data_IF_563654111295
#
_entry.id   IF_563654111295
#
_cell.length_a   1.000
_cell.length_b   1.000
_cell.length_c   1.000
_cell.angle_alpha   90.00
_cell.angle_beta   90.00
_cell.angle_gamma   90.00
#
_symmetry.space_group_name_H-M   'P 1'
#
loop_
_entity.id
_entity.type
_entity.pdbx_description
1 polymer ?
#
# COMPACT_ATOMS: atom_id res chain seq x y z
N UNK A 1 -1.68 1.55 8.48
CA UNK A 1 -0.73 0.73 8.65
C UNK A 1 -0.35 0.98 9.66
N UNK A 2 0.39 -0.38 10.33
CA UNK A 2 1.30 -0.29 11.81
C UNK A 2 2.46 -1.11 11.35
N UNK A 3 3.99 -0.65 12.05
CA UNK A 3 4.95 -1.52 12.22
C UNK A 3 5.06 -2.09 13.34
N UNK A 4 5.50 -3.56 13.29
CA UNK A 4 5.78 -3.93 14.52
C UNK A 4 7.22 -4.13 14.71
N UNK A 5 7.52 -3.02 15.90
CA UNK A 5 9.15 -2.73 16.10
C UNK A 5 9.83 -3.84 16.26
N UNK A 6 9.35 -4.81 17.18
CA UNK A 6 9.90 -6.35 17.30
C UNK A 6 10.41 -7.37 16.22
N UNK A 7 9.61 -6.89 15.24
CA UNK A 7 9.73 -7.80 13.90
C UNK A 7 10.39 -7.21 12.96
N UNK A 8 10.60 -5.53 12.96
CA UNK A 8 11.50 -5.21 12.41
C UNK A 8 12.86 -5.44 11.92
N UNK A 9 13.67 -5.96 10.95
CA UNK A 9 15.00 -6.08 11.14
C UNK A 9 15.40 -4.75 10.85
N UNK A 10 15.31 -3.56 10.77
CA UNK A 10 16.25 -2.07 10.66
C UNK A 10 17.04 -2.76 9.53
N UNK A 11 16.10 -2.71 8.06
CA UNK A 11 16.82 -3.19 6.67
C UNK A 11 17.34 -1.84 6.54
N UNK A 12 18.79 -2.16 5.97
CA UNK A 12 18.97 -0.39 5.31
C UNK A 12 18.17 0.99 5.03
N UNK A 13 18.49 1.99 4.77
CA UNK A 13 18.10 2.95 3.90
C UNK A 13 18.92 2.88 2.31
N UNK A 14 18.14 3.49 1.59
CA UNK A 14 19.15 3.64 0.11
C UNK A 14 20.25 4.01 0.34
N UNK A 15 21.50 3.07 -0.12
CA UNK A 15 22.68 3.04 -0.09
C UNK A 15 23.11 2.31 -1.31
N UNK A 16 24.57 2.56 -1.92
CA UNK A 16 25.52 1.52 -2.45
C UNK A 16 26.95 1.26 -2.14
N UNK A 17 26.63 0.06 -2.05
CA UNK A 17 27.95 -0.63 -1.73
C UNK A 17 28.97 -1.09 -2.34
N UNK A 18 30.20 -1.20 -2.44
CA UNK A 18 31.00 -1.78 -3.68
C UNK A 18 31.14 -3.31 -2.54
N UNK A 19 31.38 -4.49 -2.80
CA UNK A 19 31.12 -5.45 -2.05
C UNK A 19 32.79 -6.33 -2.58
N UNK A 20 33.10 -7.43 -2.17
CA UNK A 20 34.73 -8.00 -2.22
C UNK A 20 34.52 -8.55 -3.53
N UNK A 21 33.67 -8.39 -4.72
CA UNK A 21 33.64 -9.13 -6.59
C UNK A 21 33.97 -7.73 -6.89
N UNK A 22 34.65 -6.40 -6.66
CA UNK A 22 35.10 -5.36 -7.26
C UNK A 22 36.32 -5.77 -8.07
N UNK A 23 36.50 -6.15 -9.16
CA UNK A 23 37.52 -6.12 -10.14
C UNK A 23 38.48 -5.44 -9.79
N UNK A 24 38.81 -4.18 -9.32
CA UNK A 24 39.98 -3.50 -9.29
C UNK A 24 40.42 -2.48 -10.50
N UNK A 25 39.14 -2.37 -11.40
CA UNK A 25 39.46 -2.07 -12.70
C UNK A 25 40.61 -0.78 -12.88
N UNK A 26 41.42 -0.59 -14.18
CA UNK A 26 42.26 0.49 -14.24
C UNK A 26 41.75 1.37 -14.44
N UNK A 27 40.45 1.55 -14.86
CA UNK A 27 40.04 2.86 -15.53
C UNK A 27 38.77 3.36 -14.51
N UNK A 28 38.44 2.85 -13.31
CA UNK A 28 37.41 2.96 -12.44
C UNK A 28 36.77 4.05 -12.49
N UNK A 29 35.43 3.31 -14.15
CA UNK A 29 34.81 4.26 -14.49
C UNK A 29 33.25 4.61 -13.33
N UNK A 30 33.57 4.37 -12.12
CA UNK A 30 32.65 4.32 -11.28
C UNK A 30 33.03 5.70 -10.17
N UNK A 31 33.82 5.78 -10.21
CA UNK A 31 34.82 7.33 -9.84
C UNK A 31 34.23 8.47 -10.28
N UNK A 32 34.64 8.22 -12.03
CA UNK A 32 35.22 9.10 -13.20
C UNK A 32 33.56 9.49 -13.29
N UNK A 33 32.35 8.77 -12.86
CA UNK A 33 31.29 8.82 -13.17
C UNK A 33 30.67 9.73 -11.56
N UNK A 34 31.14 9.67 -10.79
CA UNK A 34 30.67 10.27 -9.45
C UNK A 34 30.96 11.67 -9.37
N UNK A 35 29.57 12.54 -9.63
CA UNK A 35 29.10 13.95 -9.39
C UNK A 35 30.23 14.66 -7.85
N UNK A 36 29.68 13.77 -7.10
CA UNK A 36 30.24 14.14 -5.95
C UNK A 36 31.54 13.73 -4.82
N UNK A 37 32.76 12.95 -6.16
CA UNK A 37 33.78 12.68 -5.44
C UNK A 37 34.06 11.73 -4.93
N UNK A 38 32.66 11.01 -4.54
CA UNK A 38 32.75 9.92 -3.19
C UNK A 38 32.96 8.76 -3.39
N UNK A 39 33.94 8.62 -4.23
CA UNK A 39 34.12 7.20 -4.73
C UNK A 39 35.81 7.24 -4.68
N UNK A 40 36.67 6.71 -3.75
CA UNK A 40 37.77 6.29 -3.68
C UNK A 40 38.23 4.93 -4.27
N UNK A 41 40.02 5.43 -4.45
CA UNK A 41 40.70 3.62 -4.65
C UNK A 41 41.28 3.69 -3.77
N UNK A 42 41.29 2.13 -2.59
CA UNK A 42 41.75 1.52 -1.66
C UNK A 42 43.46 1.22 -2.37
N UNK A 43 44.00 1.14 -1.31
CA UNK A 43 45.47 0.74 -1.98
C UNK A 43 45.45 -0.82 -2.52
N UNK A 44 44.42 -1.28 -2.34
CA UNK A 44 44.34 -2.95 -3.10
C UNK A 44 43.42 -2.22 -4.59
N UNK A 45 43.26 -1.36 -4.92
CA UNK A 45 42.51 -0.99 -6.18
C UNK A 45 41.13 -1.33 -6.37
N UNK A 46 40.52 -1.72 -4.69
CA UNK A 46 38.86 -1.67 -4.91
C UNK A 46 38.51 -0.17 -4.98
N UNK A 47 37.36 -0.13 -5.61
CA UNK A 47 37.36 1.11 -4.90
C UNK A 47 35.85 0.89 -3.93
N UNK A 48 36.04 2.59 -2.99
CA UNK A 48 35.14 2.75 -1.66
C UNK A 48 34.47 3.62 -1.54
N UNK A 49 33.12 3.80 -1.43
CA UNK A 49 31.99 4.81 -1.34
C UNK A 49 32.03 5.29 -0.35
N UNK A 50 32.30 6.85 -0.23
CA UNK A 50 32.21 7.87 1.12
C UNK A 50 30.31 7.85 1.49
N UNK A 51 29.92 7.39 2.65
CA UNK A 51 28.25 7.35 2.71
C UNK A 51 28.07 8.85 3.18
N UNK A 52 29.01 9.59 3.37
CA UNK A 52 28.96 10.39 3.96
C UNK A 52 28.48 11.69 3.14
N UNK A 53 29.02 11.60 1.53
CA UNK A 53 29.55 12.64 0.29
C UNK A 53 28.64 12.00 -0.42
N UNK A 54 27.88 10.61 -0.56
CA UNK A 54 27.20 10.23 -1.28
C UNK A 54 26.10 10.77 -1.36
N UNK A 55 25.29 11.24 -2.31
CA UNK A 55 23.62 11.51 -2.53
C UNK A 55 23.41 10.86 -3.27
N UNK A 56 23.67 9.26 -3.16
CA UNK A 56 22.92 8.15 -4.00
C UNK A 56 22.04 8.06 -5.00
N UNK A 57 23.16 8.90 -5.96
CA UNK A 57 22.17 8.87 -7.07
C UNK A 57 22.42 7.75 -8.15
N UNK A 58 23.13 6.76 -7.76
CA UNK A 58 23.17 5.40 -8.72
C UNK A 58 24.53 5.35 -9.49
N UNK A 59 24.72 6.79 -10.37
CA UNK A 59 25.61 7.06 -11.73
C UNK A 59 26.68 5.50 -11.32
N UNK A 60 27.39 5.68 -10.41
CA UNK A 60 28.83 4.71 -10.39
C UNK A 60 27.90 3.12 -10.48
N UNK A 61 27.00 2.69 -9.91
CA UNK A 61 26.53 1.38 -10.46
C UNK A 61 26.38 0.79 -11.77
N UNK A 62 25.57 2.14 -12.24
CA UNK A 62 25.27 2.29 -13.88
C UNK A 62 26.50 1.98 -14.47
N UNK A 63 27.18 2.68 -14.30
CA UNK A 63 28.60 3.00 -15.06
C UNK A 63 29.81 1.39 -14.69
N UNK A 64 29.41 0.53 -13.62
CA UNK A 64 30.11 -0.32 -13.77
C UNK A 64 29.95 -1.54 -14.22
N UNK A 65 30.99 -2.02 -15.46
CA UNK A 65 30.62 -2.75 -16.05
C UNK A 65 30.37 -4.23 -15.49
N UNK A 66 31.03 -4.06 -14.53
CA UNK A 66 31.01 -5.74 -14.06
C UNK A 66 29.71 -5.69 -12.43
N UNK A 67 28.99 -4.81 -13.28
CA UNK A 67 27.65 -4.60 -11.89
C UNK A 67 28.27 -4.75 -10.42
N UNK A 68 29.48 -4.47 -10.15
CA UNK A 68 29.83 -5.18 -8.86
C UNK A 68 29.19 -3.76 -7.73
N UNK A 69 28.26 -3.21 -8.16
CA UNK A 69 28.01 -1.95 -7.38
C UNK A 69 26.61 -2.85 -7.10
N UNK A 70 26.45 -2.72 -5.94
CA UNK A 70 25.20 -3.42 -5.40
C UNK A 70 24.49 -1.99 -4.73
N UNK A 71 23.18 -1.86 -5.22
CA UNK A 71 22.09 -1.01 -4.34
C UNK A 71 21.30 -1.59 -3.19
N UNK A 72 21.50 -1.26 -1.99
CA UNK A 72 20.78 -1.67 -0.72
C UNK A 72 19.57 -0.63 -0.76
N UNK A 73 18.52 -1.31 -0.30
CA UNK A 73 17.54 -0.30 0.14
C UNK A 73 16.38 -1.18 0.72
N UNK A 74 15.57 -0.56 1.60
CA UNK A 74 14.46 -1.08 2.55
C UNK A 74 13.40 -1.79 1.36
N UNK A 75 12.68 -2.70 1.43
CA UNK A 75 11.83 -3.21 0.27
C UNK A 75 10.72 -2.36 1.06
N UNK A 76 10.21 -2.19 2.38
CA UNK A 76 9.20 -1.31 2.12
C UNK A 76 9.42 -0.07 2.01
N UNK A 77 10.27 0.63 1.68
CA UNK A 77 10.72 2.36 1.19
C UNK A 77 10.41 2.38 -0.28
N UNK A 78 11.13 1.19 -0.25
CA UNK A 78 11.46 1.03 -2.21
C UNK A 78 10.12 0.55 -3.28
N UNK A 79 9.29 0.07 -1.97
CA UNK A 79 7.78 -0.36 -2.46
C UNK A 79 6.55 1.15 -1.71
N UNK A 80 7.25 2.11 -1.70
CA UNK A 80 6.36 3.13 -1.12
C UNK A 80 6.13 4.34 -2.19
N UNK A 81 5.69 4.88 -2.93
CA UNK A 81 4.89 5.76 -3.60
C UNK A 81 4.77 6.90 -3.59
N UNK A 82 4.86 7.25 -2.58
CA UNK A 82 4.40 8.39 -1.25
C UNK A 82 5.87 8.68 -0.35
N UNK A 83 6.20 7.76 -0.82
CA UNK A 83 8.12 8.38 0.48
C UNK A 83 7.62 8.58 1.83
N UNK A 84 6.56 7.91 2.55
CA UNK A 84 6.44 8.32 3.77
C UNK A 84 7.27 6.97 4.27
N UNK A 85 8.18 5.86 3.96
CA UNK A 85 8.84 5.42 4.93
C UNK A 85 9.71 5.69 5.27
N UNK A 86 10.37 6.29 6.53
CA UNK A 86 11.31 6.68 7.10
C UNK A 86 12.14 5.53 7.91
N UNK A 87 12.99 6.31 8.58
CA UNK A 87 13.62 5.53 9.75
C UNK A 87 13.90 6.15 11.28
N UNK A 88 13.78 5.60 12.22
CA UNK A 88 13.56 6.05 13.48
C UNK A 88 14.96 5.90 14.25
N UNK A 89 15.17 6.40 15.13
CA UNK A 89 15.66 6.35 16.34
C UNK A 89 16.84 4.87 16.44
N UNK A 90 16.24 4.10 16.33
CA UNK A 90 17.06 2.82 16.46
C UNK A 90 17.14 2.16 15.41
N UNK A 91 17.54 2.93 13.77
CA UNK A 91 17.15 2.15 12.61
C UNK A 91 16.24 0.99 12.25
N UNK A 92 15.17 1.56 12.70
CA UNK A 92 14.03 0.74 11.90
C UNK A 92 12.95 1.37 11.27
N UNK A 93 12.14 0.85 10.68
CA UNK A 93 11.54 1.94 9.68
C UNK A 93 10.40 2.49 10.88
N UNK A 94 10.10 3.82 10.12
CA UNK A 94 9.61 4.44 10.36
C UNK A 94 8.11 5.05 9.74
N UNK A 95 7.17 5.18 9.80
CA UNK A 95 5.55 5.75 9.11
C UNK A 95 5.39 7.19 9.15
N UNK A 96 5.73 7.84 8.29
CA UNK A 96 5.15 9.35 8.07
C UNK A 96 3.22 9.63 7.41
N UNK A 97 2.90 9.15 8.72
CA UNK A 97 1.43 9.09 8.58
C UNK A 97 0.58 10.52 8.17
N UNK A 98 1.22 11.66 8.18
CA UNK A 98 0.62 12.81 7.03
C UNK A 98 1.09 12.56 5.57
N UNK A 99 2.52 11.55 5.45
CA UNK A 99 2.18 11.21 3.48
C UNK A 99 1.24 10.11 3.32
N UNK A 100 1.43 9.50 4.00
CA UNK A 100 0.52 7.98 3.92
C UNK A 100 -0.75 7.91 4.10
N UNK A 101 -0.80 7.09 2.54
CA UNK A 101 -2.40 6.73 2.14
C UNK A 101 -2.63 5.66 2.51
N UNK A 102 -2.55 4.41 3.07
CA UNK A 102 -2.71 3.27 3.40
C UNK A 102 -2.44 2.08 2.39
N UNK A 103 -2.17 2.47 0.94
CA UNK A 103 -2.47 1.70 0.41
C UNK A 103 -1.82 0.07 0.63
N UNK A 104 -1.14 -0.30 1.56
CA UNK A 104 -0.76 -1.66 1.65
C UNK A 104 0.62 -2.32 1.20
N UNK A 105 1.12 -1.41 0.10
CA UNK A 105 2.49 -1.69 -0.48
C UNK A 105 3.82 -2.58 0.43
N UNK A 106 3.90 -1.26 1.53
CA UNK A 106 4.74 -1.76 2.08
C UNK A 106 4.42 -3.29 3.44
N UNK A 107 3.02 -3.21 3.28
CA UNK A 107 2.96 -4.60 3.90
C UNK A 107 3.46 -5.77 3.24
N UNK A 108 2.84 -6.06 1.89
CA UNK A 108 2.99 -6.56 0.58
C UNK A 108 4.67 -6.88 0.30
N UNK A 109 5.59 -5.95 0.73
CA UNK A 109 6.58 -5.96 0.25
C UNK A 109 7.70 -5.84 1.77
N UNK A 110 7.26 -6.25 2.72
CA UNK A 110 7.95 -6.78 3.89
C UNK A 110 8.24 -7.99 3.89
N UNK A 111 9.56 -8.83 3.87
CA UNK A 111 9.64 -9.80 3.51
C UNK A 111 9.62 -10.79 5.53
N UNK A 112 9.60 -9.38 6.18
CA UNK A 112 9.49 -9.91 7.91
C UNK A 112 8.22 -9.56 8.34
N UNK A 113 7.24 -9.67 7.71
CA UNK A 113 5.99 -9.59 8.24
C UNK A 113 5.75 -8.49 9.41
N UNK A 114 6.80 -7.28 9.26
CA UNK A 114 7.00 -6.04 10.18
C UNK A 114 6.02 -5.11 10.02
N UNK A 115 4.83 -5.48 9.19
CA UNK A 115 3.86 -4.35 8.55
C UNK A 115 2.58 -4.92 8.54
N UNK A 116 1.94 -4.40 9.48
CA UNK A 116 0.58 -4.93 9.32
C UNK A 116 -0.52 -4.55 9.38
N UNK A 117 -1.72 -4.45 8.80
CA UNK A 117 -2.95 -2.99 9.02
C UNK A 117 -3.73 -3.38 10.53
N UNK A 118 -4.61 -2.67 10.45
CA UNK A 118 -5.50 -2.05 11.39
C UNK A 118 -6.70 -3.19 10.96
N UNK A 119 -6.30 -4.62 11.35
CA UNK A 119 -7.74 -5.73 11.40
C UNK A 119 -8.16 -5.26 12.51
N UNK A 120 -9.71 -5.47 12.52
CA UNK A 120 -10.38 -5.13 13.66
C UNK A 120 -11.34 -7.07 14.09
N UNK A 121 -10.26 -8.08 13.90
CA UNK A 121 -10.97 -9.04 14.22
C UNK A 121 -11.28 -9.73 15.65
N UNK A 122 -10.59 -9.08 16.80
CA UNK A 122 -10.58 -9.40 18.18
C UNK A 122 -12.02 -8.90 18.43
N UNK A 123 -12.64 -7.37 17.49
CA UNK A 123 -13.46 -6.78 18.20
C UNK A 123 -14.88 -7.39 17.45
N UNK A 124 -14.62 -8.05 16.22
CA UNK A 124 -15.77 -9.35 15.55
C UNK A 124 -15.74 -10.00 16.66
N UNK A 125 -14.82 -11.07 17.03
CA UNK A 125 -15.11 -12.32 17.63
C UNK A 125 -15.62 -11.64 18.71
N UNK A 126 -15.61 -10.58 19.61
CA UNK A 126 -15.99 -10.25 20.63
C UNK A 126 -17.84 -10.03 20.27
N UNK A 127 -17.93 -9.21 19.40
CA UNK A 127 -19.18 -8.97 19.25
C UNK A 127 -20.02 -10.40 18.63
N UNK A 128 -19.88 -11.17 18.10
CA UNK A 128 -20.24 -12.36 17.56
C UNK A 128 -20.60 -13.59 19.41
N UNK A 129 -19.24 -12.91 20.10
CA UNK A 129 -19.57 -13.69 21.49
C UNK A 129 -20.58 -13.03 22.47
N UNK A 130 -20.86 -11.83 22.26
CA UNK A 130 -21.80 -11.40 22.95
C UNK A 130 -23.45 -11.45 22.55
N UNK A 131 -23.76 -12.14 21.38
CA UNK A 131 -24.68 -12.23 20.82
C UNK A 131 -25.47 -10.89 20.16
N UNK A 132 -23.87 -10.26 19.31
CA UNK A 132 -24.88 -9.08 18.47
C UNK A 132 -25.07 -9.14 17.12
N UNK A 133 -26.16 -8.91 16.70
CA UNK A 133 -26.27 -9.02 15.67
C UNK A 133 -25.37 -8.86 14.38
N UNK A 134 -24.93 -9.61 13.45
CA UNK A 134 -23.49 -8.89 12.86
C UNK A 134 -23.60 -9.35 11.53
N UNK A 135 -23.62 -8.42 10.34
CA UNK A 135 -23.65 -8.75 8.77
C UNK A 135 -22.60 -8.49 8.76
N UNK A 136 -22.13 -9.63 7.54
CA UNK A 136 -21.03 -9.11 7.12
C UNK A 136 -21.10 -9.00 5.45
N UNK A 137 -20.07 -8.07 5.41
CA UNK A 137 -20.24 -7.00 3.71
C UNK A 137 -19.32 -7.74 2.76
N UNK A 138 -18.96 -8.13 2.09
CA UNK A 138 -18.00 -9.13 1.55
C UNK A 138 -17.56 -8.32 0.31
N UNK A 139 -16.69 -8.17 0.03
CA UNK A 139 -15.47 -7.66 -0.80
C UNK A 139 -15.95 -8.69 -2.16
N UNK A 140 -15.99 -8.09 -3.90
CA UNK A 140 -15.40 -9.85 -4.79
C UNK A 140 -14.40 -9.99 -4.87
N UNK A 141 -13.35 -9.28 -3.89
CA UNK A 141 -12.08 -10.23 -4.04
C UNK A 141 -11.98 -11.89 -3.42
N UNK A 142 -13.04 -12.12 -3.11
CA UNK A 142 -13.63 -13.26 -2.19
C UNK A 142 -13.10 -14.33 -3.62
N UNK A 143 -13.61 -14.27 -4.52
CA UNK A 143 -13.76 -14.91 -5.61
C UNK A 143 -12.58 -15.67 -6.25
N UNK A 144 -12.64 -16.80 -6.14
CA UNK A 144 -11.28 -17.66 -6.37
C UNK A 144 -10.48 -17.91 -5.52
N UNK A 145 -10.20 -17.41 -4.30
CA UNK A 145 -9.45 -17.52 -3.15
C UNK A 145 -9.65 -18.90 -2.42
N UNK A 146 -11.20 -19.68 -2.16
CA UNK A 146 -10.91 -20.73 -1.48
C UNK A 146 -11.04 -22.12 -2.80
N UNK A 147 -10.53 -21.57 -3.96
CA UNK A 147 -10.46 -23.20 -5.13
C UNK A 147 -11.81 -23.10 -5.71
N UNK A 148 -11.67 -23.77 -6.70
CA UNK A 148 -13.10 -23.86 -7.92
C UNK A 148 -14.73 -24.58 -7.42
N UNK A 149 -14.36 -25.12 -6.29
CA UNK A 149 -15.71 -25.76 -5.86
C UNK A 149 -15.73 -24.74 -4.68
N UNK A 150 -15.75 -23.76 -4.35
CA UNK A 150 -16.35 -22.93 -3.65
C UNK A 150 -17.78 -21.96 -4.05
N UNK A 151 -18.48 -21.97 -4.08
CA UNK A 151 -19.70 -21.18 -4.31
C UNK A 151 -20.13 -19.78 -3.46
N UNK A 152 -20.74 -19.07 -4.17
CA UNK A 152 -21.25 -17.73 -3.19
C UNK A 152 -22.19 -18.72 -1.89
N UNK A 153 -23.16 -19.26 -2.53
CA UNK A 153 -23.92 -19.94 -1.47
C UNK A 153 -22.92 -20.72 -0.11
N UNK A 154 -22.18 -21.41 -0.85
CA UNK A 154 -21.39 -22.31 0.44
C UNK A 154 -20.61 -21.33 1.38
N UNK A 155 -20.19 -20.22 0.80
CA UNK A 155 -19.37 -19.23 0.97
C UNK A 155 -20.48 -18.72 2.54
N UNK A 156 -21.47 -18.22 1.62
CA UNK A 156 -22.65 -17.59 2.74
C UNK A 156 -23.11 -18.95 4.03
N UNK A 157 -23.16 -19.84 3.45
CA UNK A 157 -23.18 -20.75 4.52
C UNK A 157 -22.07 -20.70 5.64
N UNK A 158 -21.13 -20.84 4.98
CA UNK A 158 -19.90 -20.95 5.93
C UNK A 158 -19.91 -19.71 6.89
N UNK A 159 -19.99 -18.34 6.47
CA UNK A 159 -19.76 -17.34 7.51
C UNK A 159 -21.27 -17.71 8.06
N UNK A 160 -22.24 -17.80 7.64
CA UNK A 160 -23.63 -18.18 8.80
C UNK A 160 -23.23 -18.86 10.35
N UNK A 161 -22.58 -20.24 9.78
CA UNK A 161 -21.75 -20.80 11.08
C UNK A 161 -20.78 -20.46 11.45
N UNK A 162 -20.18 -19.80 10.95
CA UNK A 162 -18.43 -18.38 11.95
C UNK A 162 -19.73 -17.73 12.97
N UNK A 163 -21.09 -17.66 12.40
CA UNK A 163 -21.76 -16.52 13.59
C UNK A 163 -22.29 -15.15 13.02
N UNK A 164 -21.95 -14.99 11.48
CA UNK A 164 -22.61 -14.14 11.13
C UNK A 164 -24.35 -14.23 10.65
N UNK A 165 -24.87 -13.38 11.18
CA UNK A 165 -26.23 -13.05 10.81
C UNK A 165 -26.80 -13.17 9.29
N UNK A 166 -26.72 -12.48 8.76
CA UNK A 166 -26.72 -12.42 6.86
C UNK A 166 -24.96 -11.94 6.23
N UNK A 167 -25.15 -12.27 5.01
CA UNK A 167 -23.76 -12.16 4.12
C UNK A 167 -24.42 -11.32 2.84
N UNK A 168 -23.90 -10.20 2.51
CA UNK A 168 -24.15 -9.15 1.86
C UNK A 168 -22.80 -9.17 1.09
N UNK A 169 -23.28 -9.03 -0.72
CA UNK A 169 -21.95 -8.83 -1.50
C UNK A 169 -21.56 -7.33 -1.59
N UNK A 170 -21.06 -6.29 -1.47
CA UNK A 170 -20.31 -5.29 -1.58
C UNK A 170 -20.31 -4.79 -3.52
N UNK A 171 -20.51 -5.67 -4.10
CA UNK A 171 -20.34 -5.95 -5.28
C UNK A 171 -21.70 -4.60 -5.77
N UNK A 172 -23.13 -5.62 -4.96
CA UNK A 172 -24.57 -4.55 -4.87
C UNK A 172 -24.37 -3.35 -5.13
N UNK A 173 -23.68 -2.54 -3.80
CA UNK A 173 -23.35 -1.01 -3.57
C UNK A 173 -22.40 -0.46 -4.63
N UNK A 174 -21.40 -1.33 -5.52
CA UNK A 174 -20.99 -0.73 -6.46
C UNK A 174 -21.81 -0.46 -7.47
N UNK A 175 -22.43 -1.63 -8.12
CA UNK A 175 -23.56 -1.23 -9.13
C UNK A 175 -24.43 -0.18 -8.95
N UNK A 176 -24.84 0.16 -7.63
CA UNK A 176 -25.67 1.74 -7.34
C UNK A 176 -24.81 2.94 -7.22
N UNK A 177 -23.34 2.64 -6.86
CA UNK A 177 -22.55 3.76 -7.18
C UNK A 177 -22.70 3.87 -8.41
N UNK A 178 -22.16 3.07 -9.68
CA UNK A 178 -21.85 2.84 -10.63
C UNK A 178 -23.07 3.93 -11.47
N UNK A 179 -24.15 3.34 -10.96
CA UNK A 179 -25.44 4.00 -11.53
C UNK A 179 -25.69 5.39 -11.50
N UNK A 180 -25.03 5.97 -9.81
CA UNK A 180 -24.93 7.78 -9.41
C UNK A 180 -24.05 8.10 -10.19
N UNK A 181 -22.79 8.03 -10.21
CA UNK A 181 -21.99 8.48 -10.57
C UNK A 181 -21.83 8.75 -11.92
N UNK A 182 -22.25 8.35 -12.88
CA UNK A 182 -22.76 7.84 -14.24
C UNK A 182 -23.29 8.72 -14.60
N UNK A 183 -24.88 9.57 -13.60
CA UNK A 183 -25.79 10.08 -14.06
C UNK A 183 -25.04 12.01 -13.60
N UNK A 184 -24.20 11.66 -12.71
CA UNK A 184 -23.05 12.88 -12.51
C UNK A 184 -22.09 13.15 -13.26
N UNK A 185 -21.62 12.18 -13.94
CA UNK A 185 -21.26 12.11 -15.02
C UNK A 185 -21.60 12.73 -16.15
N UNK A 186 -22.53 12.37 -16.49
CA UNK A 186 -23.29 12.88 -17.93
C UNK A 186 -23.96 14.38 -17.36
N UNK A 187 -24.31 14.78 -16.33
CA UNK A 187 -24.22 16.18 -16.42
C UNK A 187 -23.28 17.19 -15.84
N UNK A 188 -22.18 16.64 -15.88
CA UNK A 188 -21.41 17.48 -15.11
C UNK A 188 -20.20 17.59 -15.85
N UNK A 189 -20.09 16.55 -17.01
CA UNK A 189 -18.96 16.26 -18.33
C UNK A 189 -19.17 16.56 -19.64
N UNK A 190 -18.97 17.41 -20.85
CA UNK A 190 -17.82 18.74 -20.41
C UNK A 190 -18.72 19.85 -19.85
N UNK A 191 -19.30 19.93 -19.35
CA UNK A 191 -20.72 21.07 -19.15
C UNK A 191 -19.92 22.34 -17.96
N UNK A 192 -19.53 21.14 -16.88
CA UNK A 192 -19.47 21.91 -15.51
C UNK A 192 -17.49 21.82 -15.26
N UNK A 193 -17.44 20.58 -15.81
CA UNK A 193 -15.99 20.35 -16.23
C UNK A 193 -15.05 19.45 -16.62
N UNK A 194 -13.97 19.33 -17.18
CA UNK A 194 -13.40 18.48 -18.32
C UNK A 194 -13.51 17.27 -18.09
N UNK A 195 -13.32 16.71 -17.20
CA UNK A 195 -13.28 14.74 -16.80
C UNK A 195 -13.84 14.70 -15.33
N UNK A 196 -14.13 13.53 -15.07
CA UNK A 196 -14.73 13.37 -13.34
C UNK A 196 -13.68 12.17 -13.14
N UNK A 197 -12.76 11.90 -12.24
CA UNK A 197 -12.10 10.96 -11.45
C UNK A 197 -13.04 10.17 -10.50
N UNK A 198 -12.88 8.73 -10.46
CA UNK A 198 -13.77 8.10 -9.43
C UNK A 198 -13.22 8.04 -7.67
N UNK A 199 -13.97 7.53 -7.10
CA UNK A 199 -13.25 7.79 -5.34
C UNK A 199 -13.66 6.59 -5.14
N UNK A 200 -14.01 5.35 -5.29
CA UNK A 200 -14.44 4.17 -4.84
C UNK A 200 -13.05 3.49 -4.21
N UNK A 201 -12.01 3.87 -3.96
CA UNK A 201 -10.66 3.98 -3.31
C UNK A 201 -9.96 4.57 -2.69
N UNK A 202 -10.30 4.51 -1.47
CA UNK A 202 -9.78 5.50 -0.27
C UNK A 202 -8.57 5.87 -0.51
N UNK A 203 -7.47 5.24 -0.71
CA UNK A 203 -6.00 5.63 -0.80
C UNK A 203 -5.25 5.94 -2.04
N UNK A 204 -6.67 5.87 -3.53
CA UNK A 204 -5.94 6.57 -4.33
C UNK A 204 -6.55 7.94 -4.34
N UNK A 205 -7.89 8.13 -3.79
CA UNK A 205 -8.50 9.85 -3.83
C UNK A 205 -7.78 10.17 -2.79
N UNK A 206 -7.11 9.82 -1.77
CA UNK A 206 -5.75 10.58 -1.00
C UNK A 206 -4.86 10.97 -1.52
N UNK A 207 -4.45 10.37 -2.55
CA UNK A 207 -3.07 9.84 -2.93
C UNK A 207 -3.27 11.06 -4.39
N UNK A 208 -4.05 11.20 -4.92
CA UNK A 208 -4.58 12.20 -5.67
C UNK A 208 -4.47 13.42 -5.17
N UNK A 209 -5.54 13.81 -4.38
CA UNK A 209 -5.59 14.86 -3.17
C UNK A 209 -4.43 15.83 -3.10
N UNK A 210 -3.31 14.69 -2.57
CA UNK A 210 -2.10 15.57 -1.71
C UNK A 210 -1.47 15.64 -3.27
N UNK A 211 -0.89 14.93 -4.07
CA UNK A 211 -0.29 15.31 -5.26
C UNK A 211 -0.38 15.91 -6.50
N UNK A 212 -1.58 15.86 -6.72
CA UNK A 212 -2.26 16.52 -7.51
C UNK A 212 -4.07 17.62 -6.95
N UNK A 213 -3.64 18.51 -5.67
CA UNK A 213 -4.48 18.88 -4.89
C UNK A 213 -5.60 19.92 -6.15
N UNK A 214 -4.85 20.50 -7.16
CA UNK A 214 -5.87 21.67 -8.30
C UNK A 214 -6.67 20.94 -9.08
N UNK A 215 -6.33 19.77 -8.97
CA UNK A 215 -7.16 18.47 -9.68
C UNK A 215 -8.25 17.64 -8.73
N UNK A 216 -8.33 18.28 -7.27
CA UNK A 216 -9.10 17.45 -5.96
C UNK A 216 -10.60 18.17 -6.45
N UNK A 217 -11.01 18.59 -6.95
CA UNK A 217 -12.35 18.92 -7.55
C UNK A 217 -12.78 18.16 -8.10
N UNK A 218 -12.23 17.47 -9.01
CA UNK A 218 -12.66 16.79 -10.23
C UNK A 218 -12.77 15.33 -9.77
N UNK A 219 -12.79 15.10 -8.45
CA UNK A 219 -12.40 13.86 -8.32
C UNK A 219 -14.52 13.59 -7.48
N UNK A 220 -14.81 12.35 -7.83
CA UNK A 220 -16.38 11.81 -7.52
C UNK A 220 -16.90 12.14 -5.83
N UNK A 221 -17.59 12.64 -5.83
CA UNK A 221 -17.92 12.37 -4.08
C UNK A 221 -19.09 11.67 -4.06
N UNK A 222 -19.09 10.23 -4.65
CA UNK A 222 -20.07 9.16 -4.49
C UNK A 222 -19.45 8.89 -3.34
N UNK A 223 -20.27 7.76 -2.54
CA UNK A 223 -19.68 7.26 -1.32
C UNK A 223 -19.09 5.84 -1.91
N UNK A 224 -18.04 5.55 -1.47
CA UNK A 224 -17.81 3.95 -1.82
C UNK A 224 -18.67 2.93 -1.62
N UNK A 225 -18.52 2.10 -2.64
CA UNK A 225 -19.18 0.91 -2.44
C UNK A 225 -19.51 0.32 -0.88
N UNK A 226 -18.11 -0.25 -0.66
CA UNK A 226 -18.22 -0.76 1.22
C UNK A 226 -19.25 0.12 2.19
N UNK A 227 -19.13 1.43 1.49
CA UNK A 227 -19.24 3.03 2.69
C UNK A 227 -21.25 2.35 2.38
N UNK A 228 -21.26 2.58 1.08
CA UNK A 228 -22.62 2.73 0.71
C UNK A 228 -23.53 1.40 1.38
N UNK A 229 -23.09 0.12 0.58
CA UNK A 229 -23.71 -0.68 1.16
C UNK A 229 -23.64 -1.28 2.85
N UNK A 230 -23.02 -0.75 3.83
CA UNK A 230 -22.53 -0.77 4.95
C UNK A 230 -24.38 0.29 5.52
N UNK A 231 -24.28 1.53 4.79
CA UNK A 231 -25.51 2.61 5.38
C UNK A 231 -26.57 1.65 5.01
N UNK A 232 -26.74 1.28 3.74
CA UNK A 232 -28.22 0.45 3.23
C UNK A 232 -28.58 -0.84 4.50
N UNK A 233 -27.68 -1.58 4.50
CA UNK A 233 -28.06 -2.28 5.47
C UNK A 233 -27.98 -2.12 7.03
N UNK A 234 -27.70 -1.13 7.73
CA UNK A 234 -27.91 -0.68 8.85
C UNK A 234 -29.41 0.07 8.83
N UNK A 235 -29.54 0.67 7.80
CA UNK A 235 -30.95 1.12 7.34
C UNK A 235 -31.58 -0.02 7.88
N UNK A 236 -32.12 -0.84 7.10
CA UNK A 236 -32.79 -1.90 6.72
C UNK A 236 -33.15 -2.80 8.09
N UNK A 237 -31.70 -3.15 8.72
CA UNK A 237 -31.33 -3.56 10.04
C UNK A 237 -31.18 -2.45 11.18
N UNK A 238 -31.81 -2.21 11.66
CA UNK A 238 -32.06 -1.57 12.47
C UNK A 238 -30.92 -2.17 14.09
N UNK A 239 -30.17 -1.34 14.44
CA UNK A 239 -29.09 -1.95 16.15
C UNK A 239 -27.86 -3.28 15.37
N UNK A 240 -27.96 -3.73 14.20
CA UNK A 240 -26.52 -4.16 13.49
C UNK A 240 -25.68 -3.58 13.56
N UNK A 241 -24.48 -4.62 13.60
CA UNK A 241 -22.83 -4.68 13.62
C UNK A 241 -22.63 -5.01 12.38
N UNK A 242 -21.55 -3.92 11.31
CA UNK A 242 -21.19 -4.08 10.24
C UNK A 242 -20.17 -4.50 10.12
N UNK A 243 -19.41 -5.65 9.87
CA UNK A 243 -18.03 -6.17 9.54
C UNK A 243 -17.97 -6.07 8.04
N UNK A 244 -16.99 -5.60 7.23
CA UNK A 244 -16.48 -5.52 5.71
C UNK A 244 -15.32 -6.59 6.07
N UNK A 245 -15.35 -7.24 5.06
CA UNK A 245 -14.58 -8.55 4.84
C UNK A 245 -14.22 -8.13 3.36
N UNK A 246 -12.78 -8.10 3.28
CA UNK A 246 -11.95 -7.46 2.16
C UNK A 246 -10.43 -8.57 1.73
#
# INVERSE_FOLDING_TARGET
>A
INIIKFACHGCPEKQYRVPDCCQSCLAHPCSESCPKGAITVHINGKSVIDNEKCIRCGRCAAACPYGAIIKLERPCAAACGMDAIGTDEQGKASIDQEKCVSCGMCLVNCPFGAISDKGQIFQLIQAIKKGDRVIAIVAPAFVGQFGPSMTPEKFTAAMKQLGFDSVVEVAIGADLCTIEEAKDFLRAVPAEQPFMATSCCPSWSVMAKKLFPDLADYISMALTPMVLTARLQKKEHKGCKIAFIG
#
